data_IF_663848325583
#
_entry.id   IF_663848325583
#
_cell.length_a   1.000
_cell.length_b   1.000
_cell.length_c   1.000
_cell.angle_alpha   90.00
_cell.angle_beta   90.00
_cell.angle_gamma   90.00
#
_symmetry.space_group_name_H-M   'P 1'
#
loop_
_entity.id
_entity.type
_entity.pdbx_description
1 polymer ?
#
# COMPACT_ATOMS: atom_id res chain seq x y z
N UNK A 1 -40.24 -14.33 -16.52
CA UNK A 1 -38.40 -14.58 -16.04
C UNK A 1 -37.88 -16.07 -16.31
N UNK A 2 -37.45 -15.79 -17.23
CA UNK A 2 -36.59 -17.05 -17.61
C UNK A 2 -35.21 -17.26 -16.84
N UNK A 3 -35.38 -18.53 -15.96
CA UNK A 3 -33.84 -18.43 -15.56
C UNK A 3 -33.09 -19.40 -16.17
N UNK A 4 -31.70 -18.28 -16.72
CA UNK A 4 -30.66 -19.44 -17.25
C UNK A 4 -29.70 -20.53 -16.51
N UNK A 5 -30.49 -21.60 -16.72
CA UNK A 5 -29.52 -22.55 -15.60
C UNK A 5 -28.21 -22.64 -16.42
N UNK A 6 -27.28 -22.32 -16.08
CA UNK A 6 -25.80 -22.47 -16.29
C UNK A 6 -25.62 -24.10 -16.10
N UNK A 7 -25.67 -24.51 -17.70
CA UNK A 7 -25.11 -25.89 -18.12
C UNK A 7 -23.77 -25.82 -17.48
N UNK A 8 -23.24 -26.83 -15.99
CA UNK A 8 -22.00 -26.86 -15.30
C UNK A 8 -20.95 -27.53 -16.70
N UNK A 9 -20.11 -27.47 -16.47
CA UNK A 9 -18.76 -27.44 -17.27
C UNK A 9 -18.59 -28.88 -17.65
N UNK A 10 -18.95 -29.93 -16.29
CA UNK A 10 -18.85 -31.14 -16.81
C UNK A 10 -19.52 -32.02 -17.44
N UNK A 11 -21.08 -31.08 -17.34
CA UNK A 11 -21.85 -31.73 -18.54
C UNK A 11 -21.74 -31.28 -20.43
N UNK A 12 -21.07 -30.35 -20.42
CA UNK A 12 -20.76 -30.19 -21.46
C UNK A 12 -19.55 -31.17 -21.92
N UNK A 13 -18.69 -31.25 -20.86
CA UNK A 13 -17.07 -31.81 -21.59
C UNK A 13 -17.98 -33.65 -21.45
N UNK A 14 -18.52 -33.96 -20.55
CA UNK A 14 -18.55 -35.30 -20.32
C UNK A 14 -20.31 -36.04 -20.85
N UNK A 15 -21.04 -35.29 -20.95
CA UNK A 15 -22.49 -35.86 -21.93
C UNK A 15 -22.75 -36.71 -20.10
N UNK A 16 -24.23 -36.63 -20.02
CA UNK A 16 -24.80 -37.05 -19.25
C UNK A 16 -24.26 -38.57 -19.13
N UNK A 17 -24.11 -39.30 -18.05
CA UNK A 17 -23.72 -40.32 -17.90
C UNK A 17 -24.59 -41.26 -17.59
N UNK A 18 -26.16 -41.34 -17.79
CA UNK A 18 -27.36 -41.91 -17.89
C UNK A 18 -27.64 -42.79 -19.17
N UNK A 19 -27.07 -42.60 -20.19
CA UNK A 19 -27.98 -42.85 -21.15
C UNK A 19 -26.91 -43.99 -21.91
N UNK A 20 -27.08 -45.66 -20.77
CA UNK A 20 -26.84 -46.69 -21.58
C UNK A 20 -27.35 -47.07 -22.78
N UNK A 21 -27.35 -47.09 -24.09
CA UNK A 21 -27.34 -47.74 -25.27
C UNK A 21 -26.92 -49.43 -24.51
N UNK A 22 -28.09 -49.93 -25.08
CA UNK A 22 -27.68 -51.75 -25.58
C UNK A 22 -26.88 -51.75 -26.45
N UNK A 23 -25.95 -52.98 -25.97
CA UNK A 23 -24.74 -53.52 -27.57
C UNK A 23 -26.09 -54.30 -28.94
N UNK A 24 -26.77 -53.22 -29.52
CA UNK A 24 -27.06 -54.18 -31.08
C UNK A 24 -25.86 -54.33 -31.73
N UNK A 25 -25.79 -55.43 -31.74
CA UNK A 25 -24.70 -56.08 -32.80
C UNK A 25 -24.80 -55.29 -34.19
N UNK A 26 -24.15 -53.96 -34.30
CA UNK A 26 -24.57 -54.20 -36.18
C UNK A 26 -23.06 -53.02 -35.87
N UNK A 27 -21.52 -53.36 -35.97
CA UNK A 27 -20.73 -52.58 -36.32
C UNK A 27 -20.82 -51.99 -37.75
N UNK A 28 -21.58 -51.19 -37.94
CA UNK A 28 -21.46 -50.52 -39.35
C UNK A 28 -19.87 -48.97 -38.50
N UNK A 29 -18.98 -49.96 -39.13
CA UNK A 29 -18.07 -49.57 -39.76
C UNK A 29 -18.30 -49.09 -41.04
N UNK A 30 -19.13 -47.67 -40.59
CA UNK A 30 -19.20 -46.62 -41.90
C UNK A 30 -17.45 -46.36 -42.27
N UNK A 31 -17.12 -46.69 -43.27
CA UNK A 31 -15.89 -46.85 -44.01
C UNK A 31 -15.84 -45.67 -44.32
N UNK A 32 -15.69 -44.30 -43.89
CA UNK A 32 -15.25 -43.23 -43.88
C UNK A 32 -14.24 -42.98 -45.14
N UNK A 33 -14.71 -42.10 -46.17
CA UNK A 33 -13.79 -42.46 -47.56
C UNK A 33 -12.21 -41.73 -47.26
N UNK A 34 -11.49 -42.45 -47.42
CA UNK A 34 -9.98 -41.75 -47.49
C UNK A 34 -9.88 -40.28 -47.62
N UNK A 35 -10.19 -39.69 -48.51
CA UNK A 35 -10.68 -38.37 -48.80
C UNK A 35 -11.45 -37.80 -47.79
N UNK A 36 -12.26 -38.16 -47.75
CA UNK A 36 -13.22 -37.44 -46.08
C UNK A 36 -12.59 -37.39 -44.74
N UNK A 37 -11.49 -38.17 -44.30
CA UNK A 37 -9.98 -38.37 -43.82
C UNK A 37 -9.27 -37.80 -43.61
N UNK A 38 -9.10 -37.72 -44.59
CA UNK A 38 -8.17 -36.76 -45.43
C UNK A 38 -8.66 -34.74 -45.06
N UNK A 39 -9.68 -34.78 -45.36
CA UNK A 39 -10.33 -33.27 -45.20
C UNK A 39 -10.20 -32.93 -43.62
N UNK A 40 -10.77 -33.96 -42.52
CA UNK A 40 -10.86 -33.64 -41.11
C UNK A 40 -9.73 -34.25 -40.98
N UNK A 41 -8.41 -34.15 -41.36
CA UNK A 41 -6.57 -34.55 -40.85
C UNK A 41 -6.56 -32.92 -41.29
N UNK A 42 -6.83 -32.20 -41.76
CA UNK A 42 -6.43 -31.09 -42.66
C UNK A 42 -7.09 -30.04 -41.55
N UNK A 43 -8.69 -30.01 -41.43
CA UNK A 43 -9.08 -29.28 -41.09
C UNK A 43 -8.72 -28.95 -38.90
N UNK A 44 -8.26 -30.61 -38.39
CA UNK A 44 -7.55 -30.44 -37.38
C UNK A 44 -6.49 -29.99 -37.29
N UNK A 45 -5.75 -29.96 -38.25
CA UNK A 45 -4.19 -29.34 -38.34
C UNK A 45 -4.44 -27.98 -38.49
N UNK A 46 -5.38 -27.26 -39.07
CA UNK A 46 -5.37 -25.86 -39.10
C UNK A 46 -5.90 -25.45 -37.83
N UNK A 47 -7.13 -25.92 -37.29
CA UNK A 47 -7.58 -25.91 -35.89
C UNK A 47 -6.57 -25.73 -34.96
N UNK A 48 -5.64 -26.88 -34.90
CA UNK A 48 -4.18 -26.78 -34.20
C UNK A 48 -3.59 -25.85 -34.07
N UNK A 49 -2.75 -25.64 -35.31
CA UNK A 49 -2.42 -24.50 -35.88
C UNK A 49 -2.77 -22.99 -35.04
N UNK A 50 -3.97 -22.62 -35.39
CA UNK A 50 -4.39 -21.44 -34.77
C UNK A 50 -4.33 -21.71 -33.30
N UNK A 51 -4.86 -22.74 -32.79
CA UNK A 51 -4.57 -22.66 -31.06
C UNK A 51 -3.33 -22.97 -30.75
N UNK A 52 -2.12 -23.31 -31.05
CA UNK A 52 -1.04 -22.75 -30.98
C UNK A 52 -0.39 -21.37 -30.80
N UNK A 53 -1.05 -20.74 -31.93
CA UNK A 53 -1.03 -19.30 -32.31
C UNK A 53 -1.80 -18.33 -31.21
N UNK A 54 -3.06 -18.64 -30.70
CA UNK A 54 -3.68 -18.35 -29.62
C UNK A 54 -2.68 -18.52 -28.58
N UNK A 55 -2.12 -19.77 -28.50
CA UNK A 55 -1.40 -20.25 -27.08
C UNK A 55 -0.40 -18.87 -26.97
N UNK A 56 0.50 -18.99 -27.87
CA UNK A 56 2.15 -18.38 -27.87
C UNK A 56 1.39 -16.54 -27.94
N UNK A 57 0.67 -16.07 -28.07
CA UNK A 57 -0.35 -14.78 -27.87
C UNK A 57 -0.52 -14.57 -26.49
N UNK A 58 -1.75 -15.34 -26.19
CA UNK A 58 -1.45 -15.99 -24.35
C UNK A 58 -0.37 -15.74 -23.35
N UNK A 59 1.00 -16.64 -23.69
CA UNK A 59 1.47 -16.76 -23.24
C UNK A 59 2.59 -15.47 -23.09
N UNK A 60 2.54 -15.13 -24.50
CA UNK A 60 3.17 -13.63 -24.62
C UNK A 60 2.78 -12.07 -24.17
N UNK A 61 1.38 -12.29 -23.65
CA UNK A 61 0.37 -11.33 -23.03
C UNK A 61 0.67 -11.51 -21.60
N UNK A 62 0.70 -12.83 -20.95
CA UNK A 62 0.40 -13.37 -19.72
C UNK A 62 2.28 -13.15 -19.33
N UNK A 63 3.32 -12.87 -20.17
CA UNK A 63 4.68 -12.64 -19.62
C UNK A 63 4.79 -10.97 -19.30
N UNK A 64 4.00 -10.30 -19.76
CA UNK A 64 3.88 -8.60 -19.96
C UNK A 64 3.14 -7.96 -18.78
N UNK A 65 2.34 -9.12 -18.53
CA UNK A 65 1.33 -9.22 -17.67
C UNK A 65 2.25 -9.24 -16.04
N UNK A 66 2.94 -10.09 -16.02
CA UNK A 66 3.60 -10.22 -14.93
C UNK A 66 5.13 -9.50 -14.43
N UNK A 67 5.30 -8.42 -15.61
CA UNK A 67 6.50 -8.13 -15.52
C UNK A 67 5.83 -6.30 -14.95
N UNK A 68 4.57 -6.03 -15.88
CA UNK A 68 4.13 -4.97 -15.49
C UNK A 68 3.61 -4.97 -13.91
N UNK A 69 2.67 -6.02 -13.23
CA UNK A 69 2.53 -6.08 -11.89
C UNK A 69 4.01 -6.42 -10.97
N UNK A 70 5.18 -6.92 -11.56
CA UNK A 70 6.17 -6.44 -11.34
C UNK A 70 6.67 -4.95 -10.68
N UNK A 71 6.26 -4.02 -11.44
CA UNK A 71 6.80 -2.88 -11.61
C UNK A 71 5.93 -2.34 -10.69
N UNK A 72 4.79 -2.41 -10.74
CA UNK A 72 3.34 -1.61 -10.04
C UNK A 72 4.03 -1.73 -8.58
N UNK A 73 4.41 -3.27 -8.15
CA UNK A 73 4.80 -3.57 -6.49
C UNK A 73 6.04 -2.97 -6.70
N UNK A 74 7.02 -2.41 -7.10
CA UNK A 74 7.97 -2.01 -6.88
C UNK A 74 7.66 -0.51 -6.72
N UNK A 75 7.19 -0.03 -7.56
CA UNK A 75 6.20 1.51 -7.50
C UNK A 75 5.66 1.63 -6.04
N UNK A 76 5.13 0.47 -5.84
CA UNK A 76 3.85 0.82 -4.35
C UNK A 76 4.86 0.91 -3.15
N UNK A 77 6.01 0.29 -3.16
CA UNK A 77 7.04 0.07 -2.46
C UNK A 77 7.98 1.57 -2.28
N UNK A 78 8.36 1.80 -3.25
CA UNK A 78 8.73 2.92 -3.38
C UNK A 78 7.97 4.76 -2.65
N UNK A 79 6.31 4.91 -3.53
CA UNK A 79 5.38 5.19 -3.02
C UNK A 79 5.41 5.72 -1.27
N UNK A 80 5.47 4.06 -1.44
CA UNK A 80 5.38 4.15 0.54
C UNK A 80 6.41 4.51 1.17
N UNK A 81 7.76 4.60 0.93
CA UNK A 81 9.21 4.72 1.67
C UNK A 81 9.14 6.42 1.30
N UNK A 82 8.51 7.52 -0.01
CA UNK A 82 8.43 8.16 0.09
C UNK A 82 7.85 9.36 0.83
N UNK A 83 6.38 8.75 1.13
CA UNK A 83 4.93 9.10 2.27
C UNK A 83 5.94 9.20 3.27
N UNK A 84 6.37 7.58 4.18
CA UNK A 84 7.37 7.42 5.08
C UNK A 84 8.46 8.70 5.66
N UNK A 85 9.28 9.21 4.21
CA UNK A 85 10.13 10.14 4.19
C UNK A 85 9.32 11.34 4.51
N UNK A 86 8.12 11.71 3.69
CA UNK A 86 7.08 12.96 3.65
C UNK A 86 7.00 13.18 5.25
N UNK A 87 6.24 12.37 5.40
CA UNK A 87 5.60 12.25 6.79
C UNK A 87 6.65 12.68 7.84
N UNK A 88 7.90 12.04 7.76
CA UNK A 88 9.43 12.45 8.92
C UNK A 88 9.36 13.68 8.53
N UNK A 89 9.75 14.06 7.81
CA UNK A 89 9.88 15.62 7.22
C UNK A 89 9.03 16.36 7.83
N UNK A 90 7.67 16.06 7.47
CA UNK A 90 6.54 16.86 7.80
C UNK A 90 6.23 16.86 9.58
N UNK A 91 6.57 15.81 10.48
CA UNK A 91 6.38 15.69 12.00
C UNK A 91 7.73 16.52 11.70
N UNK A 92 8.84 16.61 11.55
CA UNK A 92 10.17 17.12 12.21
C UNK A 92 9.86 18.73 11.72
N UNK A 93 9.25 19.23 10.65
CA UNK A 93 8.85 20.92 10.71
C UNK A 93 8.08 21.13 11.62
N UNK A 94 6.99 20.16 11.80
CA UNK A 94 6.14 21.04 12.85
C UNK A 94 6.96 21.05 14.30
N UNK A 95 7.62 19.60 14.48
CA UNK A 95 8.14 19.69 15.80
C UNK A 95 8.76 20.63 15.96
N UNK A 96 9.90 21.55 15.23
CA UNK A 96 10.30 22.06 15.19
C UNK A 96 9.63 23.42 15.67
N UNK A 97 8.79 23.93 15.15
CA UNK A 97 7.70 24.89 15.38
C UNK A 97 7.55 24.78 16.89
N UNK A 98 6.82 23.41 17.42
CA UNK A 98 6.75 24.14 18.32
C UNK A 98 7.70 23.93 19.15
N UNK A 99 8.70 22.93 19.13
CA UNK A 99 10.07 23.28 19.93
C UNK A 99 10.59 24.73 19.93
N UNK A 100 9.72 26.11 18.70
CA UNK A 100 10.58 26.93 18.70
C UNK A 100 9.42 27.84 19.52
N UNK A 101 8.04 27.43 19.75
CA UNK A 101 7.21 28.37 20.33
C UNK A 101 7.51 28.10 22.16
N UNK A 102 7.80 26.83 22.03
CA UNK A 102 8.09 26.02 23.82
C UNK A 102 9.27 27.28 24.35
N UNK A 103 10.35 27.02 23.97
CA UNK A 103 11.38 27.50 24.52
C UNK A 103 11.27 29.59 23.83
N UNK A 104 10.39 30.29 23.52
CA UNK A 104 9.53 31.09 23.19
C UNK A 104 9.26 31.74 24.61
N UNK A 105 9.60 33.37 24.85
CA UNK A 105 8.61 33.98 26.37
C UNK A 105 7.12 33.43 25.84
N UNK A 106 6.65 33.10 27.14
CA UNK A 106 5.27 32.90 26.96
C UNK A 106 4.46 34.61 26.41
N UNK A 107 3.81 34.01 25.67
CA UNK A 107 3.01 35.31 25.63
C UNK A 107 1.07 35.23 26.45
N UNK A 108 0.77 34.21 26.59
CA UNK A 108 -0.34 33.53 27.40
C UNK A 108 -0.14 32.68 28.28
N UNK A 109 -0.33 32.73 29.60
CA UNK A 109 -0.24 31.97 30.91
C UNK A 109 -0.82 30.45 30.58
N UNK A 110 0.17 29.43 30.77
CA UNK A 110 -0.39 28.02 30.49
C UNK A 110 -0.02 27.36 28.79
N UNK A 111 0.84 28.38 28.07
CA UNK A 111 0.66 27.93 26.77
C UNK A 111 1.69 26.63 26.74
N UNK A 112 3.14 26.85 27.17
CA UNK A 112 3.58 25.82 27.58
C UNK A 112 3.39 24.32 28.07
N UNK A 113 2.59 24.36 29.10
CA UNK A 113 1.51 23.17 29.27
C UNK A 113 1.05 22.49 28.46
N UNK A 114 0.34 23.36 27.71
CA UNK A 114 -0.70 22.83 26.55
C UNK A 114 0.53 21.81 25.32
N UNK A 115 1.39 22.67 25.11
CA UNK A 115 2.53 22.35 24.08
C UNK A 115 2.92 20.75 24.76
N UNK A 116 3.45 20.51 25.93
CA UNK A 116 3.97 19.00 26.53
C UNK A 116 2.99 17.77 25.99
N UNK A 117 2.22 17.54 26.21
CA UNK A 117 1.34 17.07 25.10
C UNK A 117 1.63 16.30 23.65
N UNK A 118 1.33 17.43 23.28
CA UNK A 118 1.34 17.80 21.56
C UNK A 118 3.47 17.07 21.24
N UNK A 119 4.58 17.35 22.42
CA UNK A 119 5.68 17.39 21.94
C UNK A 119 5.97 15.53 23.13
N UNK A 120 4.80 15.33 24.02
CA UNK A 120 4.90 13.98 24.04
C UNK A 120 4.44 12.98 23.25
N UNK A 121 3.42 13.48 22.43
CA UNK A 121 3.01 12.34 21.11
C UNK A 121 3.96 12.26 19.98
N UNK A 122 4.38 14.07 19.48
CA UNK A 122 5.61 13.76 18.43
C UNK A 122 7.16 13.03 18.90
N UNK A 123 7.51 12.72 20.19
CA UNK A 123 8.90 12.39 20.57
C UNK A 123 9.00 11.57 21.10
N UNK A 124 7.94 10.67 21.03
CA UNK A 124 7.16 9.74 22.02
C UNK A 124 8.02 9.41 23.80
N UNK A 125 7.79 10.73 24.19
CA UNK A 125 8.76 10.55 25.55
C UNK A 125 8.13 9.79 26.68
N UNK A 126 9.07 9.10 27.51
CA UNK A 126 8.68 8.79 28.85
C UNK A 126 7.92 9.66 29.59
N UNK A 127 7.23 8.62 30.49
CA UNK A 127 6.81 9.59 31.54
C UNK A 127 6.99 10.51 32.91
N UNK A 128 8.65 9.66 32.57
CA UNK A 128 9.57 10.93 33.75
C UNK A 128 9.92 11.87 32.45
N UNK A 129 10.62 11.77 31.46
CA UNK A 129 10.61 13.52 30.49
C UNK A 129 9.43 14.35 30.73
N UNK A 130 8.21 13.37 30.39
CA UNK A 130 6.81 14.34 31.09
C UNK A 130 6.99 14.93 31.90
N UNK A 131 7.48 14.22 33.53
CA UNK A 131 7.26 15.55 34.32
C UNK A 131 8.03 16.10 34.53
N UNK A 132 9.39 16.03 33.91
CA UNK A 132 10.95 17.37 33.96
C UNK A 132 10.36 18.48 33.05
N UNK A 133 9.50 18.04 31.94
CA UNK A 133 8.73 19.43 31.45
C UNK A 133 7.94 20.14 31.54
N UNK A 134 6.78 19.37 32.64
CA UNK A 134 6.09 20.06 33.61
C UNK A 134 6.79 20.83 34.67
N UNK A 135 7.55 20.11 35.38
CA UNK A 135 8.16 21.06 35.86
C UNK A 135 9.12 22.28 35.28
N UNK A 136 9.28 21.92 34.38
CA UNK A 136 10.13 23.09 33.96
C UNK A 136 9.00 24.31 33.40
N UNK A 137 7.92 24.05 32.85
CA UNK A 137 7.01 25.04 32.11
C UNK A 137 6.51 25.48 33.09
N UNK A 138 6.01 24.75 34.93
CA UNK A 138 5.49 25.71 36.26
C UNK A 138 6.77 26.72 36.61
N UNK A 139 7.94 26.26 36.62
CA UNK A 139 9.02 27.16 36.54
C UNK A 139 9.45 28.53 36.19
N UNK A 140 8.69 28.73 35.07
CA UNK A 140 8.70 29.64 33.99
C UNK A 140 7.71 30.68 34.64
N UNK A 141 6.42 30.02 34.43
CA UNK A 141 5.13 30.92 34.95
C UNK A 141 5.22 31.48 36.27
N UNK A 142 5.81 30.95 37.08
CA UNK A 142 6.19 31.37 38.81
C UNK A 142 7.64 32.40 38.49
N UNK A 143 8.72 32.64 37.39
CA UNK A 143 9.60 33.53 37.33
C UNK A 143 8.91 34.85 36.66
N UNK A 144 7.50 34.45 35.48
CA UNK A 144 6.90 35.87 35.21
C UNK A 144 6.58 36.63 36.57
N UNK A 145 6.25 35.89 37.31
CA UNK A 145 5.15 36.69 38.25
C UNK A 145 6.32 37.41 39.80
N UNK A 146 7.47 37.13 39.35
CA UNK A 146 8.14 37.68 40.18
C UNK A 146 9.10 38.61 39.10
N UNK A 147 9.23 40.23 39.56
CA UNK A 147 10.07 41.08 39.10
C UNK A 147 11.37 40.83 38.41
N UNK A 148 11.95 40.73 37.25
CA UNK A 148 13.24 40.36 36.60
C UNK A 148 14.52 40.89 37.12
N UNK A 149 14.49 40.60 38.38
CA UNK A 149 16.32 41.32 38.86
C UNK A 149 17.31 39.79 38.46
N UNK A 150 17.32 40.58 36.81
CA UNK A 150 19.24 41.37 36.74
C UNK A 150 20.22 39.93 36.27
N UNK A 151 19.39 38.82 36.07
CA UNK A 151 20.42 37.63 35.05
C UNK A 151 21.11 37.94 33.78
N UNK A 152 20.08 38.29 32.95
CA UNK A 152 20.55 38.69 32.06
C UNK A 152 21.19 40.04 31.52
N UNK A 153 21.60 41.26 32.54
CA UNK A 153 22.52 42.04 32.29
C UNK A 153 23.52 41.91 32.56
N UNK A 154 24.10 41.30 32.99
CA UNK A 154 25.58 40.69 33.32
C UNK A 154 26.61 39.96 31.98
N UNK A 155 25.57 39.01 31.39
CA UNK A 155 26.18 38.91 30.38
C UNK A 155 26.27 39.86 28.55
N UNK A 156 25.76 41.09 28.93
CA UNK A 156 26.15 42.23 27.98
C UNK A 156 26.99 43.11 28.46
N UNK A 157 27.19 42.69 29.41
CA UNK A 157 28.75 43.90 29.93
C UNK A 157 29.97 43.22 29.16
N UNK A 158 30.35 42.02 28.36
CA UNK A 158 31.15 41.18 28.49
C UNK A 158 31.34 41.93 26.82
N UNK A 159 30.40 42.40 26.08
CA UNK A 159 30.57 42.57 24.62
C UNK A 159 30.66 44.13 24.55
N UNK A 160 31.07 44.78 25.19
CA UNK A 160 31.33 46.43 24.95
C UNK A 160 32.57 46.59 25.19
N UNK A 161 33.47 45.85 25.13
CA UNK A 161 35.64 46.07 24.95
C UNK A 161 35.61 45.74 23.59
N UNK A 162 35.64 46.33 22.61
CA UNK A 162 36.21 46.21 21.04
C UNK A 162 35.95 47.39 20.13
#
# INVERSE_FOLDING_TARGET
MSGDMEETLEEVLFGNASSSPEPNSEDAFTVTSVPALVEEVERLNKNLQHARELLSEAEATNATLVDQSHLLKEEIRRLQRNEERLNHVGHTEYLKNIIIKFLSPERVSGERQQLIPILSTMLQLSPEEIENLNRAAAQDDAAATREPDSSWGSLLRWGRLS
#
